data_IF_298823582567
#
_entry.id   IF_298823582567
#
_cell.length_a   1.000
_cell.length_b   1.000
_cell.length_c   1.000
_cell.angle_alpha   90.00
_cell.angle_beta   90.00
_cell.angle_gamma   90.00
#
_symmetry.space_group_name_H-M   'P 1'
#
loop_
_entity.id
_entity.type
_entity.pdbx_description
1 polymer ?
#
# COMPACT_ATOMS: atom_id res chain seq x y z
N UNK A 1 42.24 -19.57 18.49
CA UNK A 1 41.23 -20.53 18.80
C UNK A 1 40.01 -20.11 19.41
N UNK A 2 40.21 -20.46 20.70
CA UNK A 2 39.00 -19.77 21.65
C UNK A 2 38.31 -18.57 21.65
N UNK A 3 39.55 -17.51 21.48
CA UNK A 3 39.22 -16.43 21.02
C UNK A 3 38.50 -15.96 19.88
N UNK A 4 38.20 -16.41 18.69
CA UNK A 4 37.22 -16.34 17.83
C UNK A 4 36.14 -17.33 17.97
N UNK A 5 35.77 -17.69 18.93
CA UNK A 5 34.57 -18.75 19.62
C UNK A 5 33.98 -18.01 19.99
N UNK A 6 34.78 -16.92 21.21
CA UNK A 6 34.06 -16.42 22.16
C UNK A 6 33.49 -14.84 21.22
N UNK A 7 34.43 -14.03 20.36
CA UNK A 7 34.29 -13.47 19.64
C UNK A 7 32.83 -13.60 18.72
N UNK A 8 32.60 -14.47 17.63
CA UNK A 8 31.65 -15.29 17.22
C UNK A 8 30.01 -15.29 17.89
N UNK A 9 30.27 -15.75 19.60
CA UNK A 9 29.50 -15.99 20.46
C UNK A 9 28.68 -14.67 20.40
N UNK A 10 29.61 -13.52 20.94
CA UNK A 10 28.94 -12.20 21.37
C UNK A 10 28.16 -11.47 20.46
N UNK A 11 28.83 -11.56 18.93
CA UNK A 11 28.32 -11.18 17.92
C UNK A 11 27.01 -11.59 17.74
N UNK A 12 26.74 -13.06 17.62
CA UNK A 12 25.56 -13.36 17.68
C UNK A 12 24.67 -13.45 18.57
N UNK A 13 24.95 -13.14 20.14
CA UNK A 13 24.19 -12.84 21.22
C UNK A 13 23.41 -11.64 20.61
N UNK A 14 24.34 -10.44 20.12
CA UNK A 14 23.95 -8.73 20.00
C UNK A 14 23.06 -8.81 18.65
N UNK A 15 23.51 -9.57 17.78
CA UNK A 15 22.91 -9.36 16.45
C UNK A 15 21.32 -9.85 17.15
N UNK A 16 20.72 -11.03 17.76
CA UNK A 16 19.69 -11.24 17.96
C UNK A 16 18.90 -10.12 19.01
N UNK A 17 19.11 -9.63 19.31
CA UNK A 17 18.65 -8.39 20.27
C UNK A 17 18.74 -7.50 18.67
N UNK A 18 19.33 -7.46 18.38
CA UNK A 18 19.25 -6.01 17.03
C UNK A 18 17.95 -6.32 16.01
N UNK A 19 18.46 -8.01 15.58
CA UNK A 19 16.98 -7.73 14.25
C UNK A 19 15.57 -7.61 14.79
N UNK A 20 15.04 -7.76 15.71
CA UNK A 20 13.65 -7.18 15.79
C UNK A 20 12.86 -5.65 15.79
N UNK A 21 14.05 -4.88 15.82
CA UNK A 21 14.09 -3.41 16.16
C UNK A 21 14.31 -3.05 14.45
N UNK A 22 15.32 -3.53 13.71
CA UNK A 22 15.54 -3.35 11.92
C UNK A 22 14.67 -3.51 11.43
N UNK A 23 13.71 -4.97 11.78
CA UNK A 23 12.26 -4.90 10.76
C UNK A 23 11.17 -3.81 11.59
N UNK A 24 11.03 -3.38 12.55
CA UNK A 24 9.86 -2.55 12.75
C UNK A 24 10.23 -1.13 12.11
N UNK A 25 11.76 -0.57 12.46
CA UNK A 25 12.32 0.17 11.57
C UNK A 25 12.05 0.38 9.87
N UNK A 26 11.93 -0.92 9.61
CA UNK A 26 12.13 -1.15 8.11
C UNK A 26 10.36 -0.92 7.51
N UNK A 27 10.09 -1.46 8.48
CA UNK A 27 8.16 -1.49 8.45
C UNK A 27 7.51 -0.23 8.32
N UNK A 28 8.36 0.82 9.40
CA UNK A 28 8.00 2.07 9.59
C UNK A 28 7.95 3.07 8.62
N UNK A 29 9.43 2.93 7.71
CA UNK A 29 10.16 3.32 6.61
C UNK A 29 9.21 3.09 5.49
N UNK A 30 8.74 1.84 5.70
CA UNK A 30 7.72 1.52 4.41
C UNK A 30 6.66 2.01 4.26
N UNK A 31 5.91 2.33 5.07
CA UNK A 31 4.61 3.16 6.03
C UNK A 31 4.42 4.50 4.98
N UNK A 32 5.86 5.19 5.97
CA UNK A 32 5.80 6.66 5.70
C UNK A 32 6.41 6.59 4.27
N UNK A 33 6.92 6.17 3.87
CA UNK A 33 7.21 5.99 1.79
C UNK A 33 5.97 5.93 1.49
N UNK A 34 5.20 4.82 2.06
CA UNK A 34 3.75 5.13 1.35
C UNK A 34 3.14 5.86 1.59
N UNK A 35 2.76 6.49 2.55
CA UNK A 35 1.92 7.89 2.83
C UNK A 35 2.93 9.12 1.81
N UNK A 36 3.95 9.20 1.55
CA UNK A 36 4.88 10.28 0.77
C UNK A 36 4.39 9.78 -0.94
N UNK A 37 4.24 8.39 -1.23
CA UNK A 37 3.70 8.26 -2.83
C UNK A 37 2.33 8.01 -2.96
N UNK A 38 1.84 7.83 -1.91
CA UNK A 38 0.14 7.98 -2.31
C UNK A 38 0.19 9.34 -1.85
N UNK A 39 0.61 10.33 -1.34
CA UNK A 39 0.20 11.97 -1.57
C UNK A 39 0.54 12.47 -2.55
N UNK A 40 1.67 12.19 -3.76
CA UNK A 40 1.82 12.24 -4.97
C UNK A 40 1.13 11.58 -5.89
N UNK A 41 0.76 10.63 -5.66
CA UNK A 41 -0.33 9.47 -6.79
C UNK A 41 -2.22 11.06 -6.57
N UNK A 42 -2.01 11.45 -5.35
CA UNK A 42 -3.26 12.01 -5.38
C UNK A 42 -3.04 13.27 -6.03
N UNK A 43 -1.78 14.31 -5.66
CA UNK A 43 -1.54 15.21 -6.75
C UNK A 43 -1.96 15.03 -8.22
N UNK A 44 -1.01 14.14 -8.26
CA UNK A 44 -1.37 13.51 -9.97
C UNK A 44 -3.17 13.64 -10.32
N UNK A 45 -3.25 12.87 -9.35
CA UNK A 45 -4.89 12.63 -9.61
C UNK A 45 -5.69 13.82 -9.69
N UNK A 46 -5.68 14.75 -8.96
CA UNK A 46 -6.29 16.10 -8.60
C UNK A 46 -5.35 16.82 -10.12
N UNK A 47 -4.33 16.84 -10.74
CA UNK A 47 -3.87 17.58 -11.86
C UNK A 47 -5.05 17.15 -13.45
N UNK A 48 -5.16 15.88 -13.13
CA UNK A 48 -5.77 15.06 -14.08
C UNK A 48 -6.87 15.66 -14.15
N UNK A 49 -7.83 15.48 -13.24
CA UNK A 49 -9.11 16.33 -13.16
C UNK A 49 -9.19 17.10 -13.48
N UNK A 50 -8.76 18.03 -13.08
CA UNK A 50 -8.14 19.36 -13.01
C UNK A 50 -8.46 19.76 -15.02
N UNK A 51 -7.48 19.00 -15.24
CA UNK A 51 -7.46 19.29 -17.11
C UNK A 51 -8.52 18.06 -17.69
N UNK A 52 -8.49 17.24 -17.62
CA UNK A 52 -10.11 16.54 -18.29
C UNK A 52 -11.32 16.77 -17.51
N UNK A 53 -11.38 17.53 -16.58
CA UNK A 53 -13.03 17.55 -16.08
C UNK A 53 -13.60 16.58 -15.36
N UNK A 54 -12.94 14.78 -15.33
CA UNK A 54 -13.30 13.96 -14.61
C UNK A 54 -11.70 13.18 -13.61
N UNK A 55 -12.38 12.37 -12.82
CA UNK A 55 -11.39 11.30 -12.60
C UNK A 55 -10.63 10.49 -13.33
N UNK A 56 -9.49 9.47 -13.37
CA UNK A 56 -9.68 8.54 -14.77
C UNK A 56 -10.33 7.29 -14.59
N UNK A 57 -10.76 6.57 -15.37
CA UNK A 57 -11.27 5.35 -15.46
C UNK A 57 -10.53 4.24 -14.56
N UNK A 58 -10.96 2.67 -13.85
CA UNK A 58 -10.35 2.46 -12.73
C UNK A 58 -9.70 1.12 -14.10
N UNK A 59 -8.40 0.86 -13.37
CA UNK A 59 -7.09 0.22 -14.27
C UNK A 59 -6.70 -0.61 -13.28
N UNK A 60 -6.82 -2.24 -14.19
CA UNK A 60 -6.38 -2.99 -12.87
C UNK A 60 -4.85 -3.30 -12.55
N UNK A 61 -4.47 -2.47 -11.39
CA UNK A 61 -3.00 -2.84 -11.06
C UNK A 61 -2.24 -1.85 -11.87
N UNK A 62 -2.90 -1.11 -12.91
CA UNK A 62 -1.81 -0.78 -13.79
C UNK A 62 -1.97 1.45 -14.01
N UNK A 63 -1.46 1.65 -14.28
CA UNK A 63 -1.45 3.17 -14.72
C UNK A 63 -2.86 3.46 -15.32
N UNK A 64 -3.52 4.51 -14.84
CA UNK A 64 -4.91 5.02 -15.63
C UNK A 64 -4.24 5.98 -16.73
N UNK A 65 -4.91 5.60 -18.07
CA UNK A 65 -3.93 6.13 -19.51
C UNK A 65 -4.28 7.85 -19.08
N UNK A 66 -3.10 8.46 -19.26
CA UNK A 66 -3.24 10.19 -19.23
C UNK A 66 -2.60 10.60 -18.17
N UNK A 67 -2.69 9.55 -16.83
CA UNK A 67 -2.05 10.04 -15.35
C UNK A 67 -0.71 9.84 -15.51
N UNK A 68 -0.01 9.56 -16.51
CA UNK A 68 1.29 9.60 -16.94
C UNK A 68 1.82 11.16 -16.97
N UNK A 69 1.98 11.83 -17.60
CA UNK A 69 1.47 12.73 -17.73
C UNK A 69 2.11 13.79 -16.29
N UNK A 70 1.40 13.30 -15.32
CA UNK A 70 1.45 14.45 -13.68
C UNK A 70 2.40 13.21 -12.84
N UNK A 71 2.45 11.99 -13.41
CA UNK A 71 3.81 11.53 -12.35
C UNK A 71 4.74 11.79 -12.61
N UNK A 72 5.55 11.94 -11.34
CA UNK A 72 7.29 13.05 -11.85
C UNK A 72 7.74 11.99 -12.82
N UNK A 73 7.70 10.60 -12.15
CA UNK A 73 8.58 9.34 -13.62
C UNK A 73 7.70 9.34 -14.33
N UNK A 74 6.94 9.39 -14.67
CA UNK A 74 5.68 9.37 -15.95
C UNK A 74 5.32 7.82 -15.93
N UNK A 75 5.78 7.17 -14.70
CA UNK A 75 5.74 5.41 -14.83
C UNK A 75 4.53 5.40 -13.30
N UNK A 76 3.94 4.23 -13.23
CA UNK A 76 2.94 3.65 -11.88
C UNK A 76 4.06 2.82 -10.80
N UNK A 77 4.50 3.32 -9.76
CA UNK A 77 5.38 3.17 -9.04
C UNK A 77 5.04 1.42 -8.55
N UNK A 78 5.76 0.79 -8.10
CA UNK A 78 5.57 -0.23 -7.09
C UNK A 78 5.43 0.22 -5.86
N UNK A 79 4.78 -0.46 -4.99
CA UNK A 79 4.46 -0.01 -3.72
C UNK A 79 5.39 -0.26 -2.59
N UNK A 80 5.94 0.49 -1.57
CA UNK A 80 7.02 0.89 -0.50
C UNK A 80 6.93 -0.51 0.04
N UNK A 81 6.39 -1.27 -0.19
CA UNK A 81 6.46 -3.14 0.73
C UNK A 81 7.08 -4.10 -0.56
N UNK A 82 8.22 -5.10 -0.17
CA UNK A 82 8.93 -5.44 -1.62
C UNK A 82 7.92 -6.50 -2.04
N UNK A 83 7.46 -6.47 -3.44
CA UNK A 83 6.88 -7.54 -4.25
C UNK A 83 5.26 -6.93 -4.19
N UNK A 84 5.14 -5.62 -3.86
CA UNK A 84 3.70 -5.01 -3.75
C UNK A 84 3.15 -3.87 -4.57
N UNK A 85 2.52 -3.78 -5.21
CA UNK A 85 1.74 -2.58 -6.38
C UNK A 85 0.71 -1.88 -5.80
N UNK A 86 1.02 -0.04 -6.30
CA UNK A 86 -0.59 0.40 -6.01
C UNK A 86 -1.26 0.21 -7.38
N UNK A 87 -2.68 0.40 -6.97
CA UNK A 87 -3.96 0.39 -7.37
C UNK A 87 -4.50 1.52 -7.17
N UNK A 88 -5.14 1.82 -8.57
CA UNK A 88 -6.02 2.64 -8.93
C UNK A 88 -7.36 2.54 -8.69
N UNK A 89 -8.12 2.31 -7.66
CA UNK A 89 -9.42 1.95 -7.21
C UNK A 89 -10.45 3.30 -7.56
N UNK A 90 -11.59 2.91 -8.81
CA UNK A 90 -12.69 3.72 -9.35
C UNK A 90 -13.40 3.19 -9.35
N UNK A 91 -14.18 2.83 -8.22
CA UNK A 91 -15.69 1.70 -8.26
C UNK A 91 -17.15 2.35 -8.21
N UNK A 92 -17.99 1.80 -7.79
CA UNK A 92 -19.55 2.18 -8.11
C UNK A 92 -19.55 1.40 -6.55
N UNK A 93 -20.29 2.65 -5.58
CA UNK A 93 -20.25 1.54 -4.23
C UNK A 93 -21.25 0.27 -3.93
N UNK A 94 -20.76 -0.86 -3.77
CA UNK A 94 -21.68 -1.97 -3.68
C UNK A 94 -23.02 -1.56 -2.50
N UNK A 95 -22.67 -0.93 -1.78
CA UNK A 95 -23.89 -0.07 -0.84
C UNK A 95 -25.11 0.80 -1.20
N UNK A 96 -24.41 1.49 -1.66
CA UNK A 96 -25.11 2.94 -2.57
C UNK A 96 -24.93 3.15 -4.02
N UNK A 97 -25.25 2.49 -4.99
CA UNK A 97 -25.03 2.63 -6.83
C UNK A 97 -25.09 4.13 -6.63
N UNK A 98 -25.41 4.68 -6.59
CA UNK A 98 -25.46 6.50 -6.49
C UNK A 98 -24.23 6.77 -6.47
N UNK A 99 -23.41 6.42 -5.52
CA UNK A 99 -21.90 7.18 -5.10
C UNK A 99 -20.85 6.08 -5.97
N UNK A 100 -19.63 6.46 -5.87
CA UNK A 100 -18.52 6.47 -6.07
C UNK A 100 -17.39 5.88 -4.88
N UNK A 101 -16.20 5.24 -5.06
CA UNK A 101 -15.35 4.94 -3.91
C UNK A 101 -14.19 5.49 -4.89
N UNK A 102 -13.53 6.69 -4.89
CA UNK A 102 -12.32 6.77 -4.92
C UNK A 102 -10.94 6.67 -4.23
N UNK A 103 -9.80 5.77 -4.84
CA UNK A 103 -8.87 5.56 -3.09
C UNK A 103 -7.45 4.64 -4.17
N UNK A 104 -6.64 5.06 -3.81
CA UNK A 104 -5.22 4.46 -4.05
C UNK A 104 -5.02 3.27 -3.21
N UNK A 105 -5.12 2.23 -3.50
CA UNK A 105 -4.44 0.76 -2.84
C UNK A 105 -2.77 0.44 -3.36
N UNK A 106 -2.48 0.23 -1.88
CA UNK A 106 -1.08 -1.02 -1.63
C UNK A 106 -1.59 -2.63 -1.76
N UNK A 107 -1.35 -3.12 -3.11
CA UNK A 107 -1.88 -4.56 -2.95
C UNK A 107 -0.77 -5.39 -2.62
N UNK A 108 -1.02 -6.21 -1.49
CA UNK A 108 0.09 -7.17 -1.21
C UNK A 108 0.65 -8.27 -2.07
N UNK A 109 -0.17 -9.15 -2.70
CA UNK A 109 -0.22 -9.83 -3.42
C UNK A 109 0.07 -9.81 -5.04
N UNK A 110 0.93 -10.59 -5.79
CA UNK A 110 1.25 -10.07 -6.73
C UNK A 110 -0.50 -10.77 -7.91
N UNK A 111 -0.09 -10.14 -8.95
CA UNK A 111 -1.65 -10.14 -9.91
C UNK A 111 -0.81 -11.70 -10.03
N UNK A 112 -2.33 -12.74 -10.28
CA UNK A 112 -2.55 -14.04 -10.66
C UNK A 112 -1.82 -14.75 -9.90
N UNK A 113 -1.32 -14.48 -8.48
CA UNK A 113 -0.75 -15.21 -7.76
C UNK A 113 -1.00 -14.91 -6.29
N UNK A 114 -1.96 -15.61 -5.64
CA UNK A 114 -2.86 -15.57 -4.55
C UNK A 114 -2.07 -15.65 -3.30
N UNK A 115 -0.76 -17.09 -3.68
CA UNK A 115 -0.11 -17.94 -2.40
C UNK A 115 1.09 -16.92 -2.13
N UNK A 116 1.31 -15.90 -2.99
CA UNK A 116 2.43 -15.24 -2.99
C UNK A 116 2.43 -14.12 -2.06
N UNK A 117 1.52 -13.67 -1.68
CA UNK A 117 1.09 -12.56 -0.64
C UNK A 117 2.40 -12.11 0.48
N UNK A 118 2.73 -11.06 0.33
CA UNK A 118 3.84 -10.42 1.51
C UNK A 118 3.09 -9.04 2.24
N UNK A 119 2.50 -9.65 3.42
CA UNK A 119 1.99 -8.54 3.90
C UNK A 119 2.91 -7.74 5.36
N UNK A 120 2.75 -6.45 5.52
CA UNK A 120 3.19 -5.94 6.56
C UNK A 120 3.84 -6.63 8.16
N UNK A 121 4.82 -6.53 8.49
CA UNK A 121 5.20 -6.86 9.99
C UNK A 121 4.66 -6.06 11.20
N UNK A 122 3.76 -6.10 10.66
CA UNK A 122 2.39 -4.68 12.17
C UNK A 122 1.53 -5.23 12.60
N UNK A 123 1.49 -4.83 13.56
CA UNK A 123 0.22 -5.17 14.60
C UNK A 123 -1.20 -5.06 14.19
N UNK A 124 -1.28 -3.57 13.13
CA UNK A 124 -2.35 -3.24 12.26
C UNK A 124 -2.36 -4.21 10.75
N UNK A 125 -1.38 -5.00 10.77
CA UNK A 125 -1.55 -5.69 9.46
C UNK A 125 -1.87 -7.23 9.66
N UNK A 126 -1.87 -7.57 11.24
CA UNK A 126 -1.84 -9.46 11.91
C UNK A 126 -3.27 -10.04 11.05
N UNK A 127 -4.39 -9.43 11.25
CA UNK A 127 -4.99 -10.16 10.33
C UNK A 127 -5.61 -9.75 8.74
N UNK A 128 -4.66 -9.71 8.03
CA UNK A 128 -4.66 -9.28 6.62
C UNK A 128 -4.89 -10.44 6.02
N UNK A 129 -5.19 -10.01 4.69
CA UNK A 129 -5.81 -11.23 3.64
C UNK A 129 -5.25 -10.72 2.32
N UNK A 130 -5.54 -11.96 1.17
CA UNK A 130 -5.74 -11.56 -0.22
C UNK A 130 -6.55 -10.45 -0.51
N UNK A 131 -7.41 -9.67 0.47
CA UNK A 131 -8.53 -8.66 0.04
C UNK A 131 -7.65 -7.50 0.82
N UNK A 132 -7.24 -7.92 1.82
CA UNK A 132 -6.43 -6.32 2.59
C UNK A 132 -5.59 -5.98 1.61
N UNK A 133 -5.50 -4.55 2.11
CA UNK A 133 -4.61 -3.37 1.57
C UNK A 133 -4.40 -2.49 2.94
N UNK A 134 -3.31 -1.62 2.34
CA UNK A 134 -3.30 -0.43 2.76
C UNK A 134 -3.34 0.73 1.61
N UNK A 135 -4.30 2.05 2.15
CA UNK A 135 -4.99 2.51 1.12
C UNK A 135 -5.25 4.24 1.42
N UNK A 136 -5.10 4.86 0.51
CA UNK A 136 -5.48 6.03 0.29
C UNK A 136 -6.84 7.09 0.03
N UNK A 137 -7.69 7.21 1.16
CA UNK A 137 -9.11 7.54 0.33
C UNK A 137 -9.10 8.59 0.05
N UNK A 138 -9.67 8.99 -1.29
CA UNK A 138 -10.21 10.02 -1.86
C UNK A 138 -11.45 10.72 -1.65
N UNK A 139 -12.37 9.55 -2.05
CA UNK A 139 -13.94 9.76 -2.15
C UNK A 139 -14.81 8.73 -1.39
N UNK A 140 -15.88 8.61 -0.89
CA UNK A 140 -16.83 7.75 -0.30
C UNK A 140 -16.36 7.11 0.46
N UNK A 141 -16.82 5.44 0.69
CA UNK A 141 -16.58 4.78 1.90
C UNK A 141 -15.73 3.69 1.47
N UNK A 142 -14.48 4.93 1.56
CA UNK A 142 -13.08 3.61 0.86
C UNK A 142 -12.87 2.65 2.00
N UNK A 143 -12.25 1.15 1.29
CA UNK A 143 -12.56 0.00 1.85
C UNK A 143 -11.07 -0.68 1.14
N UNK A 144 -10.90 -1.75 1.68
CA UNK A 144 -9.72 -2.91 1.63
C UNK A 144 -9.82 -3.53 -0.19
N UNK A 145 -11.21 -4.00 -0.04
CA UNK A 145 -11.73 -4.33 -1.42
C UNK A 145 -12.91 -4.01 -2.10
N UNK A 146 -13.41 -4.13 -3.16
CA UNK A 146 -14.53 -3.75 -3.42
C UNK A 146 -15.59 -4.74 -3.24
N UNK A 147 -15.49 -6.04 -3.05
CA UNK A 147 -16.23 -7.42 -2.92
C UNK A 147 -16.09 -7.12 -1.08
N UNK A 148 -15.84 -6.75 -0.24
CA UNK A 148 -15.27 -6.71 0.66
C UNK A 148 -16.08 -5.37 1.71
N UNK A 149 -16.94 -6.00 2.77
CA UNK A 149 -17.17 -4.85 3.51
C UNK A 149 -16.42 -3.83 3.88
N UNK A 150 -16.68 -2.43 4.31
CA UNK A 150 -15.85 -1.71 4.98
C UNK A 150 -15.17 -1.75 6.31
N UNK A 151 -15.71 -2.95 7.03
CA UNK A 151 -14.78 -2.97 8.04
C UNK A 151 -13.97 -4.22 7.64
N UNK A 152 -13.69 -4.79 6.38
CA UNK A 152 -12.61 -5.56 6.13
C UNK A 152 -11.26 -5.33 6.82
N UNK A 153 -10.51 -6.09 7.41
CA UNK A 153 -9.03 -5.72 7.23
C UNK A 153 -8.55 -5.35 6.51
N UNK A 154 -7.77 -3.94 6.83
CA UNK A 154 -7.26 -2.48 5.65
C UNK A 154 -6.79 -1.75 6.65
N UNK A 155 -5.83 -0.87 6.10
CA UNK A 155 -5.34 0.08 6.81
C UNK A 155 -5.49 1.63 6.08
N UNK A 156 -6.43 2.45 6.56
CA UNK A 156 -6.30 3.94 5.70
C UNK A 156 -5.54 4.47 6.47
N UNK A 157 -4.34 5.22 5.35
CA UNK A 157 -3.44 6.09 5.89
C UNK A 157 -3.95 7.29 6.17
N UNK A 158 -5.17 7.61 5.36
CA UNK A 158 -5.55 9.49 5.74
C UNK A 158 -6.85 9.42 6.56
N UNK A 159 -7.70 8.36 6.57
CA UNK A 159 -8.78 8.56 8.06
C UNK A 159 -8.44 8.94 9.26
N UNK A 160 -9.77 9.32 10.16
CA UNK A 160 -9.66 9.81 11.17
C UNK A 160 -9.67 7.98 12.19
N UNK A 161 -8.91 7.98 12.79
CA UNK A 161 -8.77 7.15 13.65
C UNK A 161 -9.77 7.06 14.65
#
# INVERSE_FOLDING_TARGET
MIELLISISIIAILAKLIFPVFQTVREDAYLVRAQQEFNSIHQALILYKERYGDFPADTNRDIPPGLEEFLGPGIWPDSSWPGSVYDWDYWTDPDDPNKRILQISARFCPIGAPSQCRFPEKEWASDFDINSAVYYCIEGACRSHLSKPINHPGYCVNCPE
#
